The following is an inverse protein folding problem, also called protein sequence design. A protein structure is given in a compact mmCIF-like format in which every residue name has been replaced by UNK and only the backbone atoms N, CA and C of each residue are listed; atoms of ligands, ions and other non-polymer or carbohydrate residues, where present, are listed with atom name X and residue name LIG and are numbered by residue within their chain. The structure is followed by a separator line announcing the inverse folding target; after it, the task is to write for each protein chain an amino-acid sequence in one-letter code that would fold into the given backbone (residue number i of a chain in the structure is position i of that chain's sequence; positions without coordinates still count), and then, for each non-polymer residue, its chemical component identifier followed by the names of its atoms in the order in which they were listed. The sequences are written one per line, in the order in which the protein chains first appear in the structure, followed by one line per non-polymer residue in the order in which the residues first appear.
data_IF_037009438175
#
_entry.id   IF_037009438175
#
_cell.length_a   1.000
_cell.length_b   1.000
_cell.length_c   1.000
_cell.angle_alpha   90.00
_cell.angle_beta   90.00
_cell.angle_gamma   90.00
#
_symmetry.space_group_name_H-M   'P 1'
#
loop_
_entity.id
_entity.type
_entity.pdbx_description
1 polymer ?
#
# COMPACT_ATOMS: atom_id res chain seq x y z
N UNK A 1 7.16 30.87 37.75
CA UNK A 1 7.50 30.05 36.34
C UNK A 1 7.43 28.38 36.84
N UNK A 2 6.01 27.80 36.05
CA UNK A 2 5.60 26.72 36.19
C UNK A 2 6.44 26.00 35.06
N UNK A 3 6.00 24.35 34.69
CA UNK A 3 7.26 23.72 33.60
C UNK A 3 6.27 24.29 32.60
N UNK A 4 5.10 24.80 32.33
CA UNK A 4 4.65 25.27 31.27
C UNK A 4 5.17 26.21 30.29
N UNK A 5 5.68 27.36 31.28
CA UNK A 5 6.10 28.36 30.88
C UNK A 5 7.43 28.40 29.67
N UNK A 6 7.99 26.88 29.68
CA UNK A 6 9.22 26.52 29.35
C UNK A 6 9.10 25.49 27.82
N UNK A 7 7.71 24.98 27.74
CA UNK A 7 7.07 23.69 27.31
C UNK A 7 6.77 24.04 26.20
N UNK A 8 6.33 23.36 24.92
CA UNK A 8 5.48 23.45 23.92
C UNK A 8 5.05 21.95 23.93
N UNK A 9 3.50 21.74 24.47
CA UNK A 9 2.98 20.32 24.56
C UNK A 9 2.20 20.48 23.29
N UNK A 10 2.62 19.61 22.34
CA UNK A 10 1.67 19.06 20.39
C UNK A 10 1.16 17.82 20.98
N UNK A 11 -0.31 17.30 21.13
CA UNK A 11 -0.64 16.45 21.09
C UNK A 11 -1.50 16.11 19.86
N UNK A 12 -1.93 14.35 18.89
CA UNK A 12 -2.54 14.22 18.06
C UNK A 12 -2.67 13.20 18.10
N UNK A 13 -3.81 12.02 17.68
CA UNK A 13 -4.58 11.08 17.52
C UNK A 13 -4.45 10.88 16.08
N UNK A 14 -3.78 9.48 15.84
CA UNK A 14 -4.26 8.71 14.89
C UNK A 14 -4.89 7.97 15.15
N UNK A 15 -6.31 7.92 14.08
CA UNK A 15 -7.32 7.55 13.37
C UNK A 15 -6.95 5.85 12.89
N UNK A 16 -7.29 4.78 13.55
CA UNK A 16 -6.73 2.99 12.62
C UNK A 16 -8.32 2.23 12.54
N UNK A 17 -7.73 1.95 11.19
CA UNK A 17 -8.92 0.98 11.39
C UNK A 17 -8.30 -0.41 10.48
N UNK A 18 -8.65 -1.50 10.52
CA UNK A 18 -8.36 -2.68 9.97
C UNK A 18 -9.71 -3.43 9.31
N UNK A 19 -9.48 -3.98 8.18
CA UNK A 19 -10.54 -4.75 7.83
C UNK A 19 -10.85 -6.38 7.61
N UNK A 20 -10.91 -6.82 8.31
CA UNK A 20 -11.18 -8.58 8.39
C UNK A 20 -11.88 -9.34 7.71
N UNK A 21 -11.84 -10.30 7.00
CA UNK A 21 -12.98 -10.95 6.86
C UNK A 21 -14.00 -11.56 8.26
N UNK A 22 -14.89 -11.36 8.24
CA UNK A 22 -15.98 -12.19 9.21
C UNK A 22 -15.74 -13.06 9.46
N UNK A 23 -15.59 -14.11 8.50
CA UNK A 23 -15.39 -15.73 8.85
C UNK A 23 -14.10 -16.24 9.01
N UNK A 24 -12.96 -15.57 8.12
CA UNK A 24 -11.76 -16.05 8.21
C UNK A 24 -10.78 -14.92 8.77
N UNK A 25 -10.61 -14.68 9.89
CA UNK A 25 -9.60 -14.02 10.68
C UNK A 25 -8.20 -13.90 10.20
N UNK A 26 -7.65 -15.14 9.24
CA UNK A 26 -6.96 -14.91 8.25
C UNK A 26 -6.48 -14.20 7.65
N UNK A 27 -7.55 -13.36 6.76
CA UNK A 27 -7.81 -12.57 5.51
C UNK A 27 -7.99 -10.84 6.03
N UNK A 28 -7.21 -10.35 5.67
CA UNK A 28 -7.14 -8.74 5.57
C UNK A 28 -7.23 -8.09 4.82
N UNK A 29 -8.65 -7.57 4.49
CA UNK A 29 -8.55 -6.69 3.53
C UNK A 29 -7.78 -5.29 3.02
N UNK A 30 -8.65 -4.56 4.19
CA UNK A 30 -7.63 -3.26 4.57
C UNK A 30 -7.16 -2.60 5.41
N UNK A 31 -6.16 -2.06 5.61
CA UNK A 31 -5.60 -1.29 6.67
C UNK A 31 -5.24 0.18 6.45
N UNK A 32 -5.65 1.08 7.18
CA UNK A 32 -6.40 2.21 6.98
C UNK A 32 -5.07 3.27 8.43
N UNK A 33 -4.54 4.06 8.27
CA UNK A 33 -4.07 5.30 9.58
C UNK A 33 -4.44 6.67 8.90
N UNK A 34 -5.00 6.98 9.15
CA UNK A 34 -5.52 8.59 9.80
C UNK A 34 -5.05 9.67 10.33
N UNK A 35 -4.45 10.52 10.28
CA UNK A 35 -3.71 11.49 11.07
C UNK A 35 -4.07 13.43 10.89
N UNK A 36 -4.72 13.04 9.73
CA UNK A 36 -5.40 14.57 9.46
C UNK A 36 -5.98 14.30 8.28
N UNK A 37 -7.81 14.42 8.18
CA UNK A 37 -8.41 14.08 7.31
C UNK A 37 -8.80 15.04 6.29
N UNK A 38 -8.52 16.56 6.72
CA UNK A 38 -8.33 17.70 5.73
C UNK A 38 -7.76 17.52 4.44
N UNK A 39 -6.35 16.56 4.49
CA UNK A 39 -5.30 16.60 3.91
C UNK A 39 -5.87 15.23 2.73
N UNK A 40 -5.01 14.97 1.96
CA UNK A 40 -4.68 13.83 1.20
C UNK A 40 -4.40 12.45 1.51
N UNK A 41 -5.08 11.76 0.62
CA UNK A 41 -5.07 10.20 0.90
C UNK A 41 -4.27 9.35 -0.18
N UNK A 42 -3.26 8.82 0.56
CA UNK A 42 -2.55 7.59 -0.22
C UNK A 42 -2.88 6.48 -0.13
N UNK A 43 -3.44 5.60 -1.13
CA UNK A 43 -3.51 4.32 -1.11
C UNK A 43 -2.40 3.35 -1.54
N UNK A 44 -1.74 2.16 -0.83
CA UNK A 44 -0.83 1.41 -1.09
C UNK A 44 -1.15 0.34 -1.67
N UNK A 45 -1.02 -0.69 -2.69
CA UNK A 45 -1.20 -1.39 -3.19
C UNK A 45 0.17 -2.86 -3.12
N UNK A 46 0.05 -3.98 -1.93
CA UNK A 46 1.54 -4.45 -1.66
C UNK A 46 0.88 -5.78 -2.47
N UNK A 47 1.70 -7.01 -2.14
CA UNK A 47 1.85 -8.01 -2.62
C UNK A 47 0.54 -8.77 -1.37
N UNK A 48 1.02 -9.01 0.14
CA UNK A 48 -0.47 -9.45 1.00
C UNK A 48 -0.09 -9.23 2.22
N UNK A 49 -0.41 -9.15 3.20
CA UNK A 49 -0.75 -8.59 4.65
C UNK A 49 0.41 -9.52 5.26
N UNK A 50 0.95 -8.46 5.95
CA UNK A 50 1.76 -9.21 7.22
C UNK A 50 1.30 -9.05 8.35
N UNK A 51 1.68 -8.55 9.53
CA UNK A 51 1.68 -8.60 11.05
C UNK A 51 0.78 -7.34 11.59
N UNK A 52 0.91 -6.39 11.15
CA UNK A 52 0.22 -5.38 10.91
C UNK A 52 -1.26 -5.28 11.19
N UNK A 53 -1.72 -4.50 12.08
CA UNK A 53 -3.80 -4.47 12.48
C UNK A 53 -3.61 -3.25 13.15
N UNK A 54 -5.03 -3.32 13.51
CA UNK A 54 -5.46 -1.92 13.80
C UNK A 54 -4.74 -1.33 15.47
N UNK A 55 -4.13 -2.29 16.10
CA UNK A 55 -3.01 -1.99 17.33
C UNK A 55 -1.92 -1.93 16.78
N UNK A 56 -1.46 -2.68 15.85
CA UNK A 56 0.34 -3.25 15.96
C UNK A 56 0.57 -2.60 14.39
N UNK A 57 1.89 -2.10 14.12
CA UNK A 57 2.54 -1.90 13.13
C UNK A 57 3.85 -2.69 12.60
N UNK A 58 3.85 -2.79 11.93
CA UNK A 58 5.07 -3.85 11.25
C UNK A 58 6.09 -2.90 10.77
N UNK A 59 6.94 -3.32 10.48
CA UNK A 59 8.35 -2.64 9.77
C UNK A 59 7.82 -1.70 7.95
N UNK A 60 6.95 -2.19 7.50
CA UNK A 60 6.45 -2.18 6.23
C UNK A 60 5.61 -0.70 6.39
N UNK A 61 4.26 -1.06 7.23
CA UNK A 61 4.01 0.27 7.84
C UNK A 61 4.42 2.03 8.17
N UNK A 62 5.28 1.53 9.23
CA UNK A 62 6.02 1.86 10.06
C UNK A 62 6.63 3.30 9.03
N UNK A 63 7.60 2.53 8.17
CA UNK A 63 8.17 3.22 6.75
C UNK A 63 7.63 3.76 6.02
N UNK A 64 6.19 2.79 5.30
CA UNK A 64 5.20 3.75 4.54
C UNK A 64 4.84 5.31 5.46
N UNK A 65 4.11 4.74 6.65
CA UNK A 65 4.02 6.65 7.28
C UNK A 65 4.49 6.93 7.34
N UNK A 66 5.89 7.10 8.28
CA UNK A 66 6.87 8.39 8.03
C UNK A 66 7.22 8.45 6.98
N UNK A 67 7.36 8.01 5.57
CA UNK A 67 7.22 8.43 3.98
C UNK A 67 6.45 9.00 4.14
N UNK A 68 5.24 8.87 4.12
CA UNK A 68 3.85 10.15 3.64
C UNK A 68 3.88 11.42 4.34
N UNK A 69 4.00 11.16 6.06
CA UNK A 69 4.14 12.12 7.02
C UNK A 69 4.96 13.33 6.59
N UNK A 70 6.45 12.85 5.88
CA UNK A 70 6.86 14.01 5.43
C UNK A 70 7.49 14.35 4.01
N UNK A 71 6.34 13.36 3.14
CA UNK A 71 6.43 13.81 1.78
C UNK A 71 6.03 14.89 1.43
N UNK A 72 6.10 15.81 0.35
CA UNK A 72 6.39 16.63 -0.13
C UNK A 72 5.78 17.92 1.07
N UNK A 73 6.23 18.20 2.22
CA UNK A 73 5.90 19.07 2.89
C UNK A 73 4.53 18.40 3.57
N UNK A 74 4.62 17.48 3.97
CA UNK A 74 3.20 16.64 4.74
C UNK A 74 2.10 17.13 3.88
N UNK A 75 2.02 17.14 2.92
CA UNK A 75 0.84 16.88 2.09
C UNK A 75 -0.26 15.83 2.18
N UNK A 76 -0.09 14.85 2.84
CA UNK A 76 -0.99 13.66 3.30
C UNK A 76 -1.29 14.00 4.87
N UNK A 77 -2.73 12.99 4.52
CA UNK A 77 -3.14 13.05 6.06
C UNK A 77 -3.66 11.64 6.50
N UNK A 78 -3.69 10.61 5.70
CA UNK A 78 -3.99 9.43 5.62
C UNK A 78 -2.98 8.48 5.02
N UNK A 79 -2.96 7.40 4.91
CA UNK A 79 -2.54 5.78 4.54
C UNK A 79 -3.72 5.28 4.47
N UNK A 80 -3.48 4.39 3.20
CA UNK A 80 -4.68 2.78 3.30
C UNK A 80 -3.60 1.51 2.54
N UNK A 81 -3.79 0.73 3.20
CA UNK A 81 -2.96 -0.59 2.80
C UNK A 81 -4.52 -1.57 1.98
N UNK A 82 -4.08 -2.06 0.74
CA UNK A 82 -4.52 -3.23 -0.14
C UNK A 82 -3.80 -3.56 -0.31
N UNK A 83 -4.21 -5.27 -1.31
CA UNK A 83 -2.91 -6.26 -1.49
C UNK A 83 -3.52 -6.82 -2.81
N UNK A 84 -2.52 -7.65 -3.32
CA UNK A 84 -3.01 -8.78 -4.46
C UNK A 84 -3.81 -9.70 -3.39
N UNK A 85 -3.41 -10.18 -2.68
CA UNK A 85 -3.96 -11.00 -1.89
C UNK A 85 -4.29 -10.90 -0.43
N UNK A 86 -5.45 -11.23 -0.01
CA UNK A 86 -6.27 -10.73 1.38
C UNK A 86 -5.41 -11.90 2.82
N UNK A 87 -4.84 -12.99 2.53
CA UNK A 87 -3.88 -14.10 3.32
C UNK A 87 -3.40 -13.27 4.06
N UNK A 88 -2.70 -13.03 5.36
CA UNK A 88 -1.88 -12.92 6.10
C UNK A 88 -1.28 -13.65 6.38
N UNK A 89 0.01 -13.52 5.62
CA UNK A 89 1.29 -14.55 5.88
C UNK A 89 2.54 -13.53 5.83
N UNK A 90 3.06 -13.68 7.02
CA UNK A 90 4.65 -12.87 7.26
C UNK A 90 5.41 -13.13 5.88
N UNK A 91 5.49 -14.51 5.53
CA UNK A 91 6.61 -14.88 5.05
C UNK A 91 5.67 -15.54 3.19
N UNK A 92 5.74 -14.38 2.53
CA UNK A 92 5.53 -14.09 1.41
C UNK A 92 5.83 -15.64 0.57
N UNK A 93 6.96 -16.04 0.30
CA UNK A 93 7.45 -17.24 0.35
C UNK A 93 6.51 -18.43 0.02
N UNK A 94 5.98 -18.71 1.13
CA UNK A 94 4.48 -19.45 1.45
C UNK A 94 2.97 -19.16 0.60
N UNK A 95 3.05 -17.85 0.40
CA UNK A 95 1.90 -17.70 -0.71
C UNK A 95 1.83 -18.89 -2.04
N UNK A 96 0.79 -19.56 -2.19
CA UNK A 96 0.79 -20.46 -3.03
C UNK A 96 0.13 -19.30 -4.42
N UNK A 97 -0.57 -18.50 -4.16
CA UNK A 97 -1.11 -17.92 -5.49
C UNK A 97 -2.52 -18.52 -6.05
N UNK A 98 -3.55 -18.72 -4.60
CA UNK A 98 -4.15 -19.69 -4.98
C UNK A 98 -5.56 -18.86 -4.83
N UNK A 99 -6.78 -18.77 -5.32
CA UNK A 99 -8.27 -18.37 -5.40
C UNK A 99 -8.48 -18.01 -3.87
N UNK A 100 -8.61 -18.93 -3.17
CA UNK A 100 -8.56 -19.02 -1.89
C UNK A 100 -7.58 -18.33 -1.01
N UNK A 101 -6.64 -17.83 -1.25
CA UNK A 101 -6.01 -16.66 -0.70
C UNK A 101 -5.66 -15.31 -1.30
N UNK A 102 -6.60 -14.99 -2.33
CA UNK A 102 -7.09 -13.55 -2.61
C UNK A 102 -7.87 -12.80 -2.10
N UNK A 103 -9.36 -14.11 -1.32
CA UNK A 103 -10.17 -13.69 -0.22
C UNK A 103 -11.37 -12.88 -1.21
N UNK A 104 -12.50 -13.60 -0.60
CA UNK A 104 -14.07 -13.63 -1.71
C UNK A 104 -14.26 -11.79 -1.50
N UNK A 105 -13.83 -11.08 -1.01
CA UNK A 105 -14.16 -9.72 -0.93
C UNK A 105 -13.26 -8.95 -1.00
N UNK A 106 -12.03 -9.18 -1.69
CA UNK A 106 -10.79 -8.31 -2.07
C UNK A 106 -10.58 -7.23 -2.90
N UNK A 107 -11.44 -7.90 -4.00
CA UNK A 107 -11.48 -6.56 -5.15
C UNK A 107 -12.66 -6.01 -4.97
N UNK A 108 -13.42 -5.94 -3.97
CA UNK A 108 -14.42 -4.90 -3.76
C UNK A 108 -13.80 -3.94 -2.64
N UNK A 109 -12.37 -4.33 -1.79
CA UNK A 109 -12.13 -3.57 -0.78
C UNK A 109 -10.91 -2.74 -1.44
N UNK A 110 -10.16 -3.52 -2.93
CA UNK A 110 -9.11 -2.71 -3.29
C UNK A 110 -9.81 -1.90 -4.34
N UNK A 111 -11.28 -1.74 -4.99
CA UNK A 111 -12.12 -0.91 -5.60
C UNK A 111 -12.58 0.26 -4.70
N UNK A 112 -13.19 -0.08 -3.20
CA UNK A 112 -13.67 1.09 -2.69
C UNK A 112 -12.13 2.16 -2.13
N UNK A 113 -11.20 1.03 -1.87
CA UNK A 113 -9.71 1.96 -1.56
C UNK A 113 -9.25 3.25 -2.54
N UNK A 114 -9.31 2.69 -3.67
CA UNK A 114 -8.84 3.35 -5.21
C UNK A 114 -10.17 4.62 -5.39
N UNK A 115 -10.89 4.21 -5.13
CA UNK A 115 -11.92 5.27 -5.69
C UNK A 115 -11.64 6.67 -4.63
N UNK A 116 -11.69 6.18 -3.39
CA UNK A 116 -11.13 7.16 -2.49
C UNK A 116 -9.94 7.85 -2.60
N UNK A 117 -8.94 7.46 -3.25
CA UNK A 117 -7.63 8.05 -3.15
C UNK A 117 -7.34 9.06 -3.87
N UNK A 118 -6.58 10.30 -3.57
CA UNK A 118 -6.08 11.17 -4.27
C UNK A 118 -4.44 10.53 -5.17
N UNK A 119 -3.92 9.64 -4.30
CA UNK A 119 -2.99 8.87 -4.78
C UNK A 119 -2.76 7.76 -4.82
N UNK A 120 -2.72 6.44 -6.05
CA UNK A 120 -2.73 5.10 -5.54
C UNK A 120 -0.65 4.94 -6.29
N UNK A 121 0.07 4.10 -5.36
CA UNK A 121 1.25 3.22 -4.77
C UNK A 121 0.51 1.94 -5.02
N UNK A 122 1.64 2.04 -6.65
CA UNK A 122 2.03 0.09 -6.62
C UNK A 122 3.44 -0.33 -5.74
N UNK A 123 3.30 -0.99 -4.96
CA UNK A 123 4.11 -1.40 -4.05
C UNK A 123 4.60 -2.97 -3.97
N UNK A 124 3.84 -3.91 -4.29
CA UNK A 124 4.36 -5.37 -4.26
C UNK A 124 5.44 -5.88 -4.90
N UNK A 125 6.35 -4.91 -5.23
CA UNK A 125 7.54 -5.58 -5.58
C UNK A 125 7.53 -6.10 -7.23
N UNK A 126 9.05 -6.67 -7.15
CA UNK A 126 9.62 -7.56 -8.14
C UNK A 126 8.59 -9.07 -9.06
N UNK A 127 8.10 -9.53 -8.25
CA UNK A 127 7.43 -11.15 -7.95
C UNK A 127 6.97 -11.00 -9.13
N UNK A 128 7.37 -12.09 -10.05
CA UNK A 128 7.27 -12.76 -10.90
C UNK A 128 5.55 -14.05 -10.81
N UNK A 129 5.91 -14.31 -9.75
CA UNK A 129 4.72 -15.29 -9.65
C UNK A 129 3.13 -15.49 -9.56
N UNK A 130 2.66 -14.36 -9.39
CA UNK A 130 1.59 -14.15 -9.43
C UNK A 130 1.14 -12.70 -11.03
N UNK A 131 1.60 -13.35 -11.97
CA UNK A 131 1.05 -12.75 -13.09
C UNK A 131 -0.56 -12.09 -13.11
N UNK A 132 -1.44 -13.65 -13.40
CA UNK A 132 -2.88 -13.42 -13.21
C UNK A 132 -3.24 -12.94 -12.10
N UNK A 133 -3.08 -13.09 -11.14
CA UNK A 133 -3.67 -11.52 -10.45
C UNK A 133 -3.31 -10.76 -10.31
N UNK A 134 -1.64 -10.16 -10.89
CA UNK A 134 -1.37 -8.59 -11.01
C UNK A 134 -2.04 -8.31 -11.85
N UNK A 135 -2.37 -8.99 -13.33
CA UNK A 135 -3.33 -8.13 -14.68
C UNK A 135 -4.47 -8.23 -13.87
N UNK A 136 -5.12 -9.31 -12.95
CA UNK A 136 -6.71 -8.68 -12.65
C UNK A 136 -6.78 -7.32 -12.14
N UNK A 137 -5.40 -7.02 -11.01
CA UNK A 137 -5.75 -5.81 -9.98
C UNK A 137 -5.13 -4.37 -10.97
N UNK A 138 -4.39 -4.66 -11.85
CA UNK A 138 -4.25 -3.55 -13.25
C UNK A 138 -5.66 -3.45 -13.83
N UNK A 139 -6.57 -4.20 -14.36
CA UNK A 139 -7.61 -4.09 -14.91
C UNK A 139 -8.22 -3.39 -13.98
N UNK A 140 -8.50 -3.07 -12.85
CA UNK A 140 -9.22 -2.62 -11.53
C UNK A 140 -8.57 -1.38 -11.35
N UNK A 141 -7.39 -1.42 -11.60
CA UNK A 141 -6.12 0.52 -11.33
C UNK A 141 -6.41 0.65 -12.57
N UNK A 142 -6.87 0.52 -13.71
CA UNK A 142 -7.09 1.28 -15.54
C UNK A 142 -7.91 2.23 -15.13
N UNK A 143 -8.82 2.44 -14.89
CA UNK A 143 -9.62 3.75 -14.48
C UNK A 143 -8.89 4.80 -14.12
N UNK A 144 -8.05 4.46 -13.43
CA UNK A 144 -6.96 5.31 -12.65
C UNK A 144 -6.07 5.64 -12.76
N UNK A 145 -5.20 5.42 -14.19
CA UNK A 145 -3.80 5.53 -14.46
C UNK A 145 -3.34 6.88 -13.71
N UNK A 146 -4.14 8.08 -14.39
CA UNK A 146 -3.76 9.36 -14.01
C UNK A 146 -3.43 10.19 -12.80
N UNK A 147 -3.77 8.87 -11.36
CA UNK A 147 -2.76 8.70 -9.99
C UNK A 147 -2.29 7.40 -9.82
N UNK A 148 -1.84 7.31 -10.85
CA UNK A 148 -0.84 5.61 -10.53
C UNK A 148 0.78 6.60 -10.27
N UNK A 149 0.95 5.38 -9.38
CA UNK A 149 2.66 5.85 -8.91
C UNK A 149 3.22 4.80 -8.57
N UNK A 150 4.92 5.14 -8.37
CA UNK A 150 5.28 3.46 -7.66
C UNK A 150 7.23 4.74 -6.98
N UNK A 151 7.13 3.77 -5.98
CA UNK A 151 8.44 3.90 -5.33
C UNK A 151 9.67 4.42 -6.32
N UNK A 152 10.79 5.61 -6.15
CA UNK A 152 11.69 5.23 -7.14
C UNK A 152 13.15 5.62 -5.75
N UNK A 153 14.00 4.93 -6.82
CA UNK A 153 15.31 5.67 -5.86
C UNK A 153 16.31 6.37 -7.06
N UNK A 154 17.49 6.02 -6.40
CA UNK A 154 18.45 6.86 -7.11
C UNK A 154 19.70 5.36 -8.27
N UNK A 155 19.04 4.17 -7.31
CA UNK A 155 19.69 2.85 -8.40
C UNK A 155 19.25 3.09 -10.08
N UNK A 156 18.26 3.62 -10.33
CA UNK A 156 17.89 3.65 -11.93
C UNK A 156 17.03 2.84 -12.43
N UNK A 157 16.89 1.86 -11.26
CA UNK A 157 16.26 0.36 -11.51
C UNK A 157 14.64 0.88 -12.08
N UNK A 158 14.33 0.96 -13.27
CA UNK A 158 13.07 1.76 -13.62
C UNK A 158 12.17 0.32 -14.08
N UNK A 159 12.96 -0.84 -14.37
CA UNK A 159 12.12 -1.99 -14.33
C UNK A 159 11.35 -2.75 -13.24
N UNK A 160 11.99 -2.40 -12.14
CA UNK A 160 11.77 -3.14 -10.96
C UNK A 160 10.66 -2.10 -10.10
N UNK A 161 9.29 -2.86 -10.04
CA UNK A 161 8.59 -1.85 -8.72
C UNK A 161 9.36 -2.11 -7.25
N UNK A 162 9.68 -0.99 -6.73
CA UNK A 162 10.07 -0.78 -5.08
C UNK A 162 9.53 -1.53 -4.00
N UNK A 163 9.28 -2.33 -3.67
CA UNK A 163 8.88 -2.89 -2.66
C UNK A 163 9.00 -2.31 -1.39
N UNK A 164 7.89 -1.31 -0.56
CA UNK A 164 8.39 -0.51 0.59
C UNK A 164 9.04 -0.87 1.90
N UNK A 165 9.52 -2.07 1.88
CA UNK A 165 10.53 -2.64 3.11
C UNK A 165 11.79 -1.73 2.58
N UNK A 166 12.30 -1.11 1.51
CA UNK A 166 13.46 -0.95 1.55
C UNK A 166 13.09 0.96 1.67
N UNK A 167 11.82 1.27 1.67
CA UNK A 167 12.17 2.80 1.70
C UNK A 167 13.01 3.12 3.09
N UNK A 168 13.31 4.41 2.81
CA UNK A 168 14.31 5.44 3.03
C UNK A 168 14.25 6.65 2.60
N UNK A 169 15.18 8.03 3.35
CA UNK A 169 14.67 9.27 3.00
C UNK A 169 15.13 9.38 0.87
N UNK A 170 15.83 8.96 0.86
CA UNK A 170 16.40 9.03 -0.61
C UNK A 170 15.27 8.78 -1.79
N UNK A 171 14.05 8.03 -1.07
CA UNK A 171 13.63 7.62 -2.14
C UNK A 171 12.18 8.62 -2.55
N UNK A 172 11.41 8.64 -3.39
CA UNK A 172 10.53 9.16 -4.00
C UNK A 172 8.84 8.65 -4.88
N UNK A 173 8.11 9.45 -5.12
CA UNK A 173 7.02 8.52 -6.26
C UNK A 173 7.12 9.43 -7.90
N UNK A 174 7.46 8.73 -8.86
CA UNK A 174 7.30 8.93 -10.00
C UNK A 174 5.87 8.01 -10.59
N UNK A 175 5.03 8.77 -11.79
CA UNK A 175 4.31 8.47 -12.71
C UNK A 175 4.27 6.59 -12.61
N UNK A 176 3.44 6.05 -12.48
CA UNK A 176 3.55 4.57 -12.76
C UNK A 176 3.01 4.82 -14.55
N UNK A 177 4.32 3.84 -15.47
CA UNK A 177 4.47 3.58 -16.12
C UNK A 177 3.31 2.56 -16.51
N UNK A 178 2.20 2.83 -16.41
CA UNK A 178 0.90 1.81 -16.65
C UNK A 178 0.72 0.58 -17.42
N UNK A 179 1.08 1.14 -19.14
CA UNK A 179 1.11 0.79 -20.39
C UNK A 179 2.46 -0.93 -19.89
N UNK A 180 3.81 -0.22 -19.82
CA UNK A 180 4.67 -1.14 -19.80
C UNK A 180 4.68 -2.70 -18.92
N UNK A 181 4.10 -2.36 -17.27
CA UNK A 181 3.52 -2.82 -16.65
C UNK A 181 2.68 -3.96 -17.10
N UNK A 182 1.37 -3.51 -17.66
CA UNK A 182 0.41 -3.96 -18.05
C UNK A 182 0.44 -5.34 -19.06
N UNK A 183 1.18 -4.27 -19.73
CA UNK A 183 1.85 -5.43 -21.27
C UNK A 183 3.02 -6.91 -20.79
N UNK A 184 3.51 -6.10 -19.60
CA UNK A 184 3.98 -7.26 -19.01
C UNK A 184 3.48 -8.69 -18.26
N UNK A 185 2.63 -8.05 -17.91
CA UNK A 185 1.52 -8.85 -16.72
C UNK A 185 0.25 -9.82 -17.96
N UNK A 186 0.44 -8.81 -19.24
CA UNK A 186 -0.40 -9.70 -20.38
C UNK A 186 0.49 -10.51 -21.20
N UNK A 187 1.32 -10.49 -21.12
CA UNK A 187 2.54 -11.62 -21.84
C UNK A 187 2.36 -13.31 -21.27
N UNK A 188 2.17 -13.89 -21.97
CA UNK A 188 1.71 -15.40 -21.50
C UNK A 188 3.72 -15.67 -21.72
N UNK A 189 3.66 -16.38 -20.67
CA UNK A 189 4.84 -17.39 -20.91
C UNK A 189 4.63 -18.41 -21.55
N UNK A 190 5.10 -18.80 -22.79
CA UNK A 190 5.30 -20.13 -23.39
C UNK A 190 5.92 -21.01 -23.09
#
# INVERSE_FOLDING_TARGET
MSFEDFVNCHSMQINTKAVFDKQNKLMRYSLTRTWDESKKKATLVLLNPCRANHLKSDYILSRCLNFFIDYKKSSFGSLELVNLFALMEPDSIKLKGKECEVGPHNDEAIKLAINNADIIIVGWGSSKRFKWRIKEVLELLEPYKDKLYNFCDDSNRKEILIHPFILAERHWLEKLNFEALYDWASKEHL
#
